data_IF_169339515718
#
_entry.id   IF_169339515718
#
_cell.length_a   1.000
_cell.length_b   1.000
_cell.length_c   1.000
_cell.angle_alpha   90.00
_cell.angle_beta   90.00
_cell.angle_gamma   90.00
#
_symmetry.space_group_name_H-M   'P 1'
#
loop_
_entity.id
_entity.type
_entity.pdbx_description
1 polymer ?
#
# COMPACT_ATOMS: atom_id res chain seq x y z
N UNK A 1 21.00 -0.80 14.40
CA UNK A 1 20.75 0.39 15.03
C UNK A 1 19.30 0.37 15.74
N UNK A 2 18.82 1.23 16.69
CA UNK A 2 17.60 1.11 16.35
C UNK A 2 16.94 1.91 15.32
N UNK A 3 15.95 1.01 15.08
CA UNK A 3 14.56 1.96 13.90
C UNK A 3 14.34 2.95 14.03
N UNK A 4 14.06 3.77 13.94
CA UNK A 4 13.26 5.05 14.36
C UNK A 4 11.76 4.87 13.63
N UNK A 5 11.12 4.33 14.50
CA UNK A 5 9.45 4.03 14.40
C UNK A 5 8.72 5.52 14.69
N UNK A 6 8.13 5.86 13.80
CA UNK A 6 7.69 7.15 14.02
C UNK A 6 5.89 6.78 14.77
N UNK A 7 5.24 5.72 14.26
CA UNK A 7 4.21 5.08 14.75
C UNK A 7 3.47 4.30 14.77
N UNK A 8 2.03 3.62 15.64
CA UNK A 8 2.25 2.06 15.89
C UNK A 8 2.12 0.97 14.84
N UNK A 9 1.33 1.36 13.75
CA UNK A 9 1.52 0.38 12.55
C UNK A 9 2.30 0.43 11.63
N UNK A 10 3.53 1.01 11.51
CA UNK A 10 4.48 1.32 10.80
C UNK A 10 5.35 -0.06 11.88
N UNK A 11 5.47 -0.03 13.58
CA UNK A 11 6.40 -0.74 14.08
C UNK A 11 5.96 -2.47 13.83
N UNK A 12 4.30 -2.51 13.97
CA UNK A 12 3.95 -3.88 13.58
C UNK A 12 3.87 -4.21 12.34
N UNK A 13 3.97 -2.98 11.23
CA UNK A 13 3.98 -4.20 9.53
C UNK A 13 5.88 -4.60 9.64
N UNK A 14 6.29 -3.71 10.67
CA UNK A 14 7.72 -4.12 10.60
C UNK A 14 7.92 -5.84 11.45
N UNK A 15 7.37 -5.72 12.15
CA UNK A 15 7.41 -7.17 12.88
C UNK A 15 6.98 -7.90 12.73
N UNK A 16 5.42 -7.77 11.55
CA UNK A 16 5.05 -8.77 10.95
C UNK A 16 6.10 -8.99 9.73
N UNK A 17 6.94 -7.98 9.01
CA UNK A 17 7.66 -8.55 8.25
C UNK A 17 8.75 -9.03 8.50
N UNK A 18 9.11 -8.97 9.53
CA UNK A 18 10.62 -9.89 10.51
C UNK A 18 10.36 -11.09 10.58
N UNK A 19 8.86 -11.08 10.91
CA UNK A 19 7.92 -12.86 11.61
C UNK A 19 7.88 -13.41 10.01
N UNK A 20 7.46 -12.75 8.84
CA UNK A 20 7.81 -13.58 7.83
C UNK A 20 9.20 -13.80 7.05
N UNK A 21 10.29 -13.28 7.31
CA UNK A 21 11.47 -13.04 7.24
C UNK A 21 12.51 -14.27 7.78
N UNK A 22 12.00 -14.95 9.43
CA UNK A 22 12.42 -15.56 10.19
C UNK A 22 11.56 -17.22 9.91
N UNK A 23 10.67 -17.21 8.98
CA UNK A 23 9.59 -18.49 8.92
C UNK A 23 9.91 -18.63 7.29
N UNK A 24 10.84 -17.53 6.49
CA UNK A 24 11.12 -17.81 5.46
C UNK A 24 12.97 -17.96 5.04
N UNK A 25 14.02 -17.64 5.88
CA UNK A 25 15.03 -17.59 5.58
C UNK A 25 15.92 -17.86 4.46
N UNK A 26 15.56 -18.53 3.68
CA UNK A 26 15.84 -18.81 2.31
C UNK A 26 15.75 -17.92 1.31
N UNK A 27 14.32 -17.09 1.67
CA UNK A 27 14.50 -15.96 1.29
C UNK A 27 14.57 -14.37 1.13
N UNK A 28 15.54 -14.42 1.89
CA UNK A 28 16.78 -13.97 2.08
C UNK A 28 16.21 -12.13 2.47
N UNK A 29 15.59 -11.76 3.17
CA UNK A 29 14.69 -10.66 3.44
C UNK A 29 15.77 -9.80 3.59
N UNK A 30 15.69 -8.71 3.41
CA UNK A 30 16.20 -7.08 3.59
C UNK A 30 15.03 -6.31 3.86
N UNK A 31 14.95 -5.72 4.81
CA UNK A 31 13.81 -4.90 5.62
C UNK A 31 14.56 -3.53 5.55
N UNK A 32 13.98 -3.03 4.97
CA UNK A 32 14.39 -1.43 5.49
C UNK A 32 12.60 -0.82 5.57
N UNK A 33 13.19 0.47 6.82
CA UNK A 33 11.65 0.81 7.60
C UNK A 33 12.23 2.57 7.16
N UNK A 34 11.36 3.28 7.15
CA UNK A 34 11.18 5.12 7.21
C UNK A 34 12.44 5.00 6.07
N UNK A 35 12.09 4.92 4.72
CA UNK A 35 13.04 5.10 3.82
C UNK A 35 12.78 6.36 3.47
N UNK A 36 13.90 7.41 3.65
CA UNK A 36 13.94 8.57 2.36
C UNK A 36 14.18 8.65 1.15
N UNK A 37 13.20 8.76 0.51
CA UNK A 37 13.57 8.80 -1.18
C UNK A 37 13.58 10.37 -1.20
N UNK A 38 14.96 11.26 -1.15
CA UNK A 38 15.78 12.47 -2.02
C UNK A 38 15.42 12.62 -3.75
N UNK A 39 14.36 13.21 -3.58
CA UNK A 39 14.65 13.95 -5.26
C UNK A 39 15.10 15.12 -5.42
N UNK A 40 16.56 15.13 -6.07
CA UNK A 40 17.02 16.11 -7.06
C UNK A 40 16.38 16.90 -8.05
N UNK A 41 14.71 16.48 -8.56
CA UNK A 41 13.98 17.22 -9.34
C UNK A 41 13.12 17.63 -8.60
N UNK A 42 12.73 18.96 -8.51
CA UNK A 42 11.56 19.96 -7.78
C UNK A 42 10.07 19.24 -8.87
N UNK A 43 10.03 18.68 -9.92
CA UNK A 43 8.96 17.78 -10.05
C UNK A 43 8.15 16.66 -9.64
N UNK A 44 9.44 15.92 -8.50
CA UNK A 44 9.02 15.13 -7.80
C UNK A 44 9.38 15.47 -6.18
N UNK A 45 8.57 16.25 -5.51
CA UNK A 45 8.88 15.67 -4.17
C UNK A 45 9.39 14.80 -3.53
N UNK A 46 10.22 14.91 -2.19
CA UNK A 46 11.02 14.22 -1.57
C UNK A 46 9.82 13.05 -0.82
N UNK A 47 9.96 11.88 -0.85
CA UNK A 47 8.40 10.78 -0.32
C UNK A 47 9.43 10.18 0.79
N UNK A 48 8.63 9.54 1.90
CA UNK A 48 8.93 8.38 2.81
C UNK A 48 8.32 6.85 2.08
N UNK A 49 9.00 6.11 2.29
CA UNK A 49 8.41 4.90 2.40
C UNK A 49 8.42 3.98 3.41
N UNK A 50 7.70 3.94 4.03
CA UNK A 50 7.30 3.08 5.28
C UNK A 50 7.97 1.94 5.37
N UNK A 51 7.90 1.08 4.31
CA UNK A 51 8.76 -0.25 4.57
C UNK A 51 8.71 -0.69 2.95
N UNK A 52 9.75 -1.18 2.78
CA UNK A 52 10.98 -1.84 1.84
C UNK A 52 11.08 -2.90 2.08
N UNK A 53 10.94 -3.95 0.73
CA UNK A 53 11.37 -5.21 1.26
C UNK A 53 12.04 -5.60 -0.04
N UNK A 54 13.54 -6.09 -0.12
CA UNK A 54 14.00 -6.99 -1.12
C UNK A 54 14.19 -8.19 -0.49
N UNK A 55 13.52 -8.98 -1.78
CA UNK A 55 13.97 -10.31 -1.01
C UNK A 55 14.06 -11.47 -2.73
N UNK A 56 14.16 -12.67 -2.53
CA UNK A 56 14.11 -13.74 -3.33
C UNK A 56 13.10 -13.28 -4.44
N UNK A 57 11.89 -13.31 -3.60
CA UNK A 57 10.54 -13.39 -4.33
C UNK A 57 10.29 -12.05 -4.78
N UNK A 58 10.89 -10.72 -4.85
CA UNK A 58 11.12 -9.36 -5.53
C UNK A 58 11.27 -8.09 -4.92
N UNK A 59 10.66 -7.10 -4.72
CA UNK A 59 10.80 -6.26 -4.42
C UNK A 59 9.45 -5.39 -4.03
N UNK A 60 9.04 -5.34 -2.70
CA UNK A 60 7.46 -4.80 -2.27
C UNK A 60 8.09 -3.71 -1.04
N UNK A 61 6.73 -2.75 -1.90
CA UNK A 61 6.76 -1.11 -0.63
C UNK A 61 5.36 -1.23 -0.44
N UNK A 62 5.51 -0.86 1.14
CA UNK A 62 4.34 -0.66 1.54
C UNK A 62 3.81 0.53 2.11
N UNK A 63 2.75 0.86 1.85
CA UNK A 63 2.15 2.32 2.84
C UNK A 63 1.53 1.26 3.75
N UNK A 64 1.94 1.95 4.94
CA UNK A 64 1.08 1.50 6.85
C UNK A 64 0.54 2.66 7.01
N UNK A 65 -1.00 2.03 7.25
CA UNK A 65 -2.06 2.78 7.75
C UNK A 65 -2.82 2.16 9.09
N UNK A 66 -2.76 2.51 10.20
CA UNK A 66 -3.15 2.45 11.51
C UNK A 66 -4.14 2.96 11.84
N UNK A 67 -5.00 3.22 10.78
CA UNK A 67 -6.64 3.65 10.54
C UNK A 67 -8.17 2.44 11.57
N UNK A 68 -8.42 3.39 12.32
CA UNK A 68 -9.67 2.89 12.98
C UNK A 68 -11.38 3.38 12.20
N UNK A 69 -12.26 2.60 12.75
CA UNK A 69 -13.71 2.74 12.14
C UNK A 69 -13.59 2.07 10.74
N UNK A 70 -14.97 2.29 10.15
CA UNK A 70 -15.23 1.97 8.62
C UNK A 70 -14.35 2.88 7.88
N UNK A 71 -13.16 1.63 6.91
CA UNK A 71 -12.15 2.42 5.71
C UNK A 71 -12.57 1.96 4.82
N UNK A 72 -13.53 2.99 3.73
CA UNK A 72 -13.70 2.80 2.39
C UNK A 72 -12.24 2.91 1.30
N UNK A 73 -11.87 2.41 1.16
CA UNK A 73 -10.32 2.14 -0.04
C UNK A 73 -11.13 2.53 -1.30
N UNK A 74 -10.40 3.71 -1.82
CA UNK A 74 -10.30 3.85 -3.31
C UNK A 74 -11.43 3.91 -3.71
N UNK A 75 -12.56 4.41 -3.44
CA UNK A 75 -13.91 4.70 -3.65
C UNK A 75 -13.99 6.25 -4.76
N UNK A 76 -15.22 5.57 -5.25
CA UNK A 76 -15.58 7.41 -5.72
C UNK A 76 -16.53 7.60 -5.21
N UNK A 77 -16.93 9.00 -5.83
CA UNK A 77 -18.59 9.74 -5.43
C UNK A 77 -19.67 8.76 -5.81
N UNK A 78 -19.52 8.41 -6.62
CA UNK A 78 -20.35 7.39 -7.74
C UNK A 78 -20.58 6.42 -6.59
N UNK A 79 -19.60 5.50 -6.32
CA UNK A 79 -19.72 4.12 -5.99
C UNK A 79 -20.17 4.10 -4.43
N UNK A 80 -20.10 5.55 -3.38
CA UNK A 80 -20.96 5.66 -2.43
C UNK A 80 -22.26 6.14 -1.90
N UNK A 81 -22.77 6.91 -3.42
CA UNK A 81 -24.27 7.28 -3.61
C UNK A 81 -25.18 6.29 -4.06
N UNK A 82 -24.31 4.90 -5.06
CA UNK A 82 -24.81 3.06 -5.23
C UNK A 82 -25.04 3.00 -4.32
N UNK A 83 -24.53 2.81 -2.86
CA UNK A 83 -24.41 2.07 -1.87
C UNK A 83 -25.67 2.65 -0.63
N UNK A 84 -26.54 4.11 -1.07
CA UNK A 84 -27.47 4.72 -0.42
C UNK A 84 -28.73 4.89 -1.26
N UNK A 85 -28.47 4.52 -2.45
CA UNK A 85 -29.06 4.36 -3.48
C UNK A 85 -29.53 3.23 -4.84
N UNK A 86 -30.20 2.17 -3.76
CA UNK A 86 -30.31 1.33 -4.59
C UNK A 86 -30.87 0.80 -6.14
N UNK A 87 -30.72 0.45 -6.92
CA UNK A 87 -30.85 0.77 -8.35
C UNK A 87 -32.52 0.44 -8.94
N UNK A 88 -33.25 0.22 -7.46
CA UNK A 88 -34.34 -0.40 -7.95
C UNK A 88 -35.49 0.48 -6.89
N UNK A 89 -35.13 1.54 -6.49
CA UNK A 89 -35.86 2.64 -5.29
C UNK A 89 -36.03 3.94 -5.86
N UNK A 90 -37.03 4.51 -5.18
CA UNK A 90 -36.71 6.16 -5.95
C UNK A 90 -35.50 6.89 -5.37
N UNK A 91 -34.50 7.61 -5.65
CA UNK A 91 -33.71 8.21 -5.18
C UNK A 91 -34.02 9.08 -3.29
N UNK A 92 -33.17 8.26 -2.94
CA UNK A 92 -32.75 8.68 -1.61
C UNK A 92 -32.33 10.08 -0.86
N UNK A 93 -32.79 11.28 -1.70
CA UNK A 93 -32.07 12.57 -1.72
C UNK A 93 -31.82 12.93 -0.76
N UNK A 94 -32.60 12.23 0.69
CA UNK A 94 -31.95 12.90 2.05
C UNK A 94 -30.53 12.09 1.94
N UNK A 95 -30.27 11.08 2.00
CA UNK A 95 -28.97 10.64 2.34
C UNK A 95 -27.62 10.90 1.07
N UNK A 96 -28.25 11.04 -0.33
CA UNK A 96 -27.57 11.59 -0.98
C UNK A 96 -26.92 13.03 -0.68
N UNK A 97 -27.95 13.68 -0.39
CA UNK A 97 -27.65 15.01 0.04
C UNK A 97 -26.90 15.53 1.51
N UNK A 98 -27.05 14.36 2.69
CA UNK A 98 -25.94 14.05 3.38
C UNK A 98 -24.51 13.84 3.20
N UNK A 99 -24.73 12.37 2.91
CA UNK A 99 -23.65 11.90 2.10
C UNK A 99 -22.10 13.39 1.44
N UNK A 100 -23.26 13.79 0.51
CA UNK A 100 -22.41 14.59 -0.03
C UNK A 100 -21.95 15.75 0.67
N UNK A 101 -22.79 16.50 1.64
CA UNK A 101 -22.15 17.66 2.66
C UNK A 101 -21.27 16.87 3.47
N UNK A 102 -21.09 15.65 3.75
CA UNK A 102 -19.99 14.99 4.61
C UNK A 102 -18.21 14.96 3.66
N UNK A 103 -18.53 14.90 2.15
CA UNK A 103 -17.32 14.92 1.21
C UNK A 103 -16.63 16.14 0.98
N UNK A 104 -15.31 16.50 0.74
CA UNK A 104 -14.47 17.73 0.45
C UNK A 104 -15.15 18.34 -0.89
N UNK A 105 -15.13 19.75 -0.53
CA UNK A 105 -15.69 20.41 -2.00
C UNK A 105 -14.79 19.29 -3.51
N UNK A 106 -13.32 19.28 -3.14
CA UNK A 106 -13.00 18.78 -4.40
C UNK A 106 -13.29 17.40 -4.91
N UNK A 107 -13.75 16.63 -4.08
CA UNK A 107 -14.68 15.47 -4.03
C UNK A 107 -15.88 15.51 -5.04
N UNK A 108 -16.61 16.18 -4.42
CA UNK A 108 -18.35 16.98 -4.75
C UNK A 108 -17.76 17.73 -6.52
N UNK A 109 -17.39 18.21 -6.38
CA UNK A 109 -16.85 18.69 -7.80
C UNK A 109 -16.60 18.34 -8.85
N UNK A 110 -15.70 17.25 -8.59
CA UNK A 110 -15.32 15.94 -9.21
C UNK A 110 -15.17 14.91 -9.65
N UNK A 111 -16.17 14.68 -10.74
CA UNK A 111 -17.06 13.16 -10.81
C UNK A 111 -16.16 11.95 -10.81
N UNK A 112 -14.99 12.43 -10.94
CA UNK A 112 -14.03 10.58 -11.45
C UNK A 112 -12.86 10.99 -10.42
N UNK A 113 -12.72 11.99 -9.34
CA UNK A 113 -11.44 11.52 -8.58
C UNK A 113 -12.07 10.39 -7.44
N UNK A 114 -11.01 9.41 -6.86
CA UNK A 114 -10.82 8.46 -6.08
C UNK A 114 -10.72 9.01 -5.01
N UNK A 115 -10.66 8.28 -3.96
CA UNK A 115 -10.21 8.74 -2.70
C UNK A 115 -10.92 7.49 -1.44
N UNK A 116 -9.75 7.95 -0.22
CA UNK A 116 -10.02 6.69 0.86
C UNK A 116 -10.70 7.49 1.82
N UNK A 117 -11.75 6.75 2.58
CA UNK A 117 -12.03 7.61 3.91
C UNK A 117 -12.67 6.78 4.61
N UNK A 118 -12.63 7.53 6.08
CA UNK A 118 -12.45 7.01 7.14
C UNK A 118 -13.35 7.36 8.05
N UNK A 119 -14.10 6.50 8.43
CA UNK A 119 -15.39 7.03 9.06
C UNK A 119 -15.44 5.69 10.31
N UNK A 120 -15.02 7.27 11.68
CA UNK A 120 -14.63 6.46 13.20
C UNK A 120 -16.07 6.96 13.65
N UNK A 121 -16.77 7.56 13.56
CA UNK A 121 -18.37 8.06 14.34
C UNK A 121 -19.15 8.96 12.91
N UNK A 122 -20.54 8.95 12.50
CA UNK A 122 -21.06 9.92 12.27
C UNK A 122 -20.75 11.53 12.14
N UNK A 123 -19.76 12.40 13.27
CA UNK A 123 -19.56 13.37 13.27
C UNK A 123 -17.46 13.79 13.08
N UNK A 124 -17.64 12.08 12.81
CA UNK A 124 -15.65 11.76 12.61
C UNK A 124 -15.54 10.67 11.39
N UNK A 125 -15.50 11.89 10.23
CA UNK A 125 -15.23 11.15 8.74
C UNK A 125 -14.15 12.34 8.24
N UNK A 126 -12.81 11.40 7.87
CA UNK A 126 -11.59 11.58 7.37
C UNK A 126 -11.65 11.29 5.56
N UNK A 127 -11.04 12.07 4.89
CA UNK A 127 -11.05 11.96 3.40
C UNK A 127 -9.94 12.23 3.11
N UNK A 128 -9.21 11.44 2.21
CA UNK A 128 -7.77 11.63 1.79
C UNK A 128 -7.95 11.40 0.32
N UNK A 129 -7.45 12.13 -0.45
CA UNK A 129 -7.69 12.29 -2.08
C UNK A 129 -6.08 12.83 -2.59
N UNK A 130 -5.95 12.85 -3.73
CA UNK A 130 -4.80 12.95 -4.32
C UNK A 130 -3.93 12.54 -4.30
N UNK A 131 -2.77 13.37 -3.51
CA UNK A 131 -1.58 12.74 -2.84
C UNK A 131 -1.56 12.22 -1.73
N UNK A 132 -2.79 12.84 -0.86
CA UNK A 132 -2.78 12.09 0.44
C UNK A 132 -3.71 10.94 0.33
N UNK A 133 -4.29 9.98 -0.66
CA UNK A 133 -4.49 8.68 -0.72
C UNK A 133 -3.73 7.90 -0.40
N UNK A 134 -3.32 7.01 0.45
CA UNK A 134 -2.72 6.13 0.88
C UNK A 134 -2.52 4.96 -0.72
N UNK A 135 -3.03 4.77 -1.88
CA UNK A 135 -2.82 4.03 -3.01
C UNK A 135 -1.84 4.78 -4.03
N UNK A 136 -2.37 6.28 -4.09
CA UNK A 136 -1.62 7.56 -4.45
C UNK A 136 -0.08 7.69 -3.95
N UNK A 137 0.15 7.40 -2.63
CA UNK A 137 1.04 7.58 -1.67
C UNK A 137 2.29 6.63 -2.38
N UNK A 138 1.82 5.38 -2.11
CA UNK A 138 2.64 4.28 -2.10
C UNK A 138 3.21 3.87 -4.13
N UNK A 139 2.35 4.73 -5.04
CA UNK A 139 2.39 4.32 -6.85
C UNK A 139 3.31 5.61 -6.85
N UNK A 140 3.05 6.81 -6.41
CA UNK A 140 3.87 7.83 -6.37
C UNK A 140 5.35 7.57 -5.75
N UNK A 141 5.54 6.86 -5.19
CA UNK A 141 7.04 6.37 -3.94
C UNK A 141 7.85 5.20 -4.77
N UNK A 142 6.97 4.41 -5.42
CA UNK A 142 7.21 3.52 -6.24
C UNK A 142 8.39 3.85 -7.52
N UNK A 143 7.16 5.01 -8.16
CA UNK A 143 7.62 5.73 -9.14
C UNK A 143 9.02 6.28 -9.03
N UNK A 144 9.19 7.11 -8.08
CA UNK A 144 10.13 7.79 -7.27
C UNK A 144 11.92 6.80 -7.11
N UNK A 145 11.06 5.63 -6.48
CA UNK A 145 12.25 4.90 -6.52
C UNK A 145 13.14 4.22 -7.79
N UNK A 146 11.89 3.73 -8.66
CA UNK A 146 12.27 2.95 -9.85
C UNK A 146 12.81 4.07 -10.59
N UNK A 147 12.88 5.39 -10.73
CA UNK A 147 13.40 6.24 -11.40
C UNK A 147 14.97 6.19 -10.73
N UNK A 148 15.08 5.85 -9.59
CA UNK A 148 16.41 6.66 -8.81
C UNK A 148 17.43 5.10 -9.05
N UNK A 149 17.19 3.92 -9.28
CA UNK A 149 17.32 2.46 -9.29
C UNK A 149 17.43 1.82 -10.62
N UNK A 150 16.35 2.52 -11.60
CA UNK A 150 16.13 1.85 -12.53
C UNK A 150 17.43 1.41 -13.56
N UNK A 151 17.80 2.30 -13.80
CA UNK A 151 19.24 2.57 -15.12
C UNK A 151 20.29 1.62 -14.52
N UNK A 152 20.52 1.64 -13.39
CA UNK A 152 21.73 0.91 -12.83
C UNK A 152 21.13 -0.95 -12.36
N UNK A 153 19.74 -1.07 -12.30
CA UNK A 153 19.18 -2.23 -11.72
C UNK A 153 19.23 -2.82 -13.38
N UNK A 154 18.74 -2.13 -14.62
CA UNK A 154 18.81 -2.66 -15.77
C UNK A 154 19.95 -3.09 -16.37
N UNK A 155 20.91 -2.34 -16.37
CA UNK A 155 22.83 -2.46 -16.81
C UNK A 155 23.01 -4.04 -15.86
N UNK A 156 22.53 -4.10 -14.92
CA UNK A 156 22.88 -5.14 -14.01
C UNK A 156 22.28 -6.34 -14.47
N UNK A 157 21.01 -6.28 -15.34
CA UNK A 157 20.57 -7.47 -15.62
C UNK A 157 18.75 -7.80 -14.73
N UNK A 158 18.80 -6.69 -14.33
CA UNK A 158 17.49 -7.12 -13.20
C UNK A 158 16.11 -5.86 -13.84
N UNK A 159 15.10 -6.20 -13.77
CA UNK A 159 13.97 -5.52 -14.35
C UNK A 159 13.70 -5.16 -12.83
N UNK A 160 13.71 -4.18 -12.73
CA UNK A 160 12.53 -3.42 -10.90
C UNK A 160 11.40 -3.45 -11.90
N UNK A 161 10.93 -4.44 -10.73
CA UNK A 161 9.26 -4.34 -10.33
C UNK A 161 9.44 -4.46 -9.03
N UNK A 162 8.73 -3.28 -8.60
CA UNK A 162 8.39 -2.68 -7.32
C UNK A 162 6.91 -3.13 -7.03
N UNK A 163 6.13 -3.78 -6.35
CA UNK A 163 5.29 -3.89 -5.73
C UNK A 163 4.61 -3.26 -5.21
N UNK A 164 3.77 -2.32 -5.36
CA UNK A 164 2.93 -1.02 -4.41
C UNK A 164 1.94 -1.96 -3.62
N UNK A 165 2.09 -2.11 -2.26
CA UNK A 165 0.79 -1.90 -1.50
C UNK A 165 0.27 -1.36 -0.74
N UNK A 166 -0.58 -1.20 -0.07
CA UNK A 166 -1.08 -0.39 0.77
C UNK A 166 -2.13 -1.31 2.09
N UNK A 167 -1.21 -1.18 3.03
CA UNK A 167 -1.24 -2.16 4.34
C UNK A 167 -2.19 -1.73 5.66
N UNK A 168 -3.54 -1.96 5.65
CA UNK A 168 -4.04 -1.69 6.76
C UNK A 168 -3.67 -2.15 8.05
N UNK A 169 -3.04 -2.11 8.98
CA UNK A 169 -2.32 -2.77 10.12
C UNK A 169 -2.95 -2.66 11.33
N UNK A 170 -4.26 -2.48 11.57
CA UNK A 170 -5.46 -1.95 12.23
C UNK A 170 -5.36 -3.07 13.35
N UNK A 171 -5.15 -3.06 14.41
CA UNK A 171 -6.17 -4.60 15.05
C UNK A 171 -7.18 -4.21 15.52
N UNK A 172 -8.56 -4.32 14.92
CA UNK A 172 -9.79 -4.08 15.65
C UNK A 172 -10.14 -4.82 17.20
N UNK A 173 -10.01 -3.68 17.69
CA UNK A 173 -11.11 -4.40 18.69
C UNK A 173 -12.78 -4.14 19.22
N UNK A 174 -13.02 -4.25 18.31
CA UNK A 174 -14.52 -3.84 18.13
C UNK A 174 -15.08 -4.38 16.52
N UNK A 175 -16.47 -5.00 16.37
CA UNK A 175 -16.90 -5.16 15.41
C UNK A 175 -17.27 -4.51 14.28
N UNK A 176 -16.35 -2.89 14.74
CA UNK A 176 -17.28 -1.84 13.78
C UNK A 176 -15.95 -1.32 12.83
N UNK A 177 -14.69 -1.75 13.10
CA UNK A 177 -13.59 -1.40 12.37
C UNK A 177 -12.95 -2.82 11.38
N UNK A 178 -13.12 -2.35 10.18
CA UNK A 178 -13.71 -2.66 9.08
C UNK A 178 -12.83 -1.89 7.43
N UNK A 179 -11.97 -2.79 7.14
CA UNK A 179 -11.42 -2.13 5.09
C UNK A 179 -12.83 -2.33 4.27
N UNK A 180 -13.45 -1.46 3.93
CA UNK A 180 -14.32 -1.84 2.80
C UNK A 180 -13.44 -1.39 1.51
N UNK A 181 -13.46 -2.49 0.59
CA UNK A 181 -13.19 -2.79 -0.49
C UNK A 181 -14.40 -2.62 -2.04
N UNK A 182 -14.45 -1.78 -2.26
CA UNK A 182 -15.70 -1.82 -3.33
C UNK A 182 -15.16 -2.26 -5.07
N UNK A 183 -14.08 -2.17 -4.69
CA UNK A 183 -13.25 -2.29 -6.38
C UNK A 183 -12.65 -3.97 -6.24
N UNK A 184 -12.38 -3.82 -5.41
CA UNK A 184 -12.17 -6.14 -5.29
C UNK A 184 -10.83 -6.19 -5.28
N UNK A 185 -10.16 -5.25 -5.27
CA UNK A 185 -8.27 -4.97 -5.31
C UNK A 185 -7.69 -4.60 -4.38
N UNK A 186 -8.32 -5.04 -3.27
CA UNK A 186 -7.42 -5.60 -1.96
C UNK A 186 -7.67 -7.40 -1.80
N UNK A 187 -6.67 -7.62 -0.74
CA UNK A 187 -6.68 -8.72 -0.20
C UNK A 187 -6.94 -10.18 -1.70
N UNK A 188 -5.99 -9.65 -2.97
CA UNK A 188 -6.30 -10.56 -4.17
C UNK A 188 -5.17 -11.62 -3.77
N UNK A 189 -5.99 -13.30 -3.96
CA UNK A 189 -4.92 -14.04 -3.78
C UNK A 189 -3.86 -14.02 -4.99
N UNK A 190 -2.49 -14.72 -4.84
CA UNK A 190 -1.44 -14.86 -5.69
C UNK A 190 -1.96 -15.24 -6.66
N UNK A 191 -1.57 -14.57 -7.99
CA UNK A 191 -1.65 -15.14 -9.41
C UNK A 191 0.23 -15.01 -9.75
N UNK A 192 0.47 -16.05 -10.46
CA UNK A 192 1.39 -15.98 -11.82
C UNK A 192 1.89 -14.38 -12.44
N UNK A 193 0.65 -13.56 -12.80
CA UNK A 193 0.85 -12.79 -13.31
C UNK A 193 0.70 -11.65 -11.97
N UNK A 194 1.87 -10.81 -12.31
CA UNK A 194 1.97 -9.53 -10.95
C UNK A 194 1.37 -8.48 -10.96
N UNK A 195 0.64 -8.12 -12.27
CA UNK A 195 -0.09 -7.31 -12.18
C UNK A 195 -1.50 -7.24 -11.46
N UNK A 196 -1.85 -8.76 -11.35
CA UNK A 196 -3.13 -9.28 -10.39
C UNK A 196 -3.05 -9.49 -8.91
N UNK A 197 -1.75 -8.72 -8.38
CA UNK A 197 -1.54 -8.93 -7.21
C UNK A 197 -2.69 -7.83 -6.48
N UNK A 198 -3.22 -6.99 -6.92
CA UNK A 198 -4.27 -5.92 -6.21
C UNK A 198 -3.33 -4.69 -5.56
N UNK A 199 -4.08 -3.78 -4.89
CA UNK A 199 -3.36 -2.59 -4.63
C UNK A 199 -3.01 -2.52 -2.75
N UNK A 200 -3.34 -4.20 -2.27
CA UNK A 200 -2.36 -4.43 -0.64
C UNK A 200 -3.56 -5.48 0.07
N UNK A 201 -3.62 -4.97 1.59
CA UNK A 201 -4.05 -6.03 2.34
C UNK A 201 -4.92 -5.21 3.03
N UNK A 202 -6.07 -5.53 3.97
CA UNK A 202 -6.75 -5.56 4.99
C UNK A 202 -6.33 -5.66 6.17
N UNK A 203 -5.79 -6.49 6.63
CA UNK A 203 -4.95 -6.94 7.75
C UNK A 203 -4.02 -8.06 7.63
N UNK A 204 -3.12 -7.94 8.65
CA UNK A 204 -2.35 -8.73 8.92
C UNK A 204 -1.96 -10.81 8.64
N UNK A 205 -3.49 -11.15 8.74
CA UNK A 205 -3.99 -12.53 8.25
C UNK A 205 -3.42 -12.95 6.70
N UNK A 206 -3.81 -11.76 5.92
CA UNK A 206 -4.24 -11.55 4.19
C UNK A 206 -2.82 -11.36 3.85
N UNK A 207 -1.94 -10.19 4.54
CA UNK A 207 -0.28 -10.38 3.90
C UNK A 207 0.07 -11.65 4.06
N UNK A 208 -0.07 -12.02 5.60
CA UNK A 208 0.48 -13.72 5.41
C UNK A 208 0.31 -14.32 4.54
N UNK A 209 -1.20 -14.45 3.95
CA UNK A 209 -1.58 -15.55 3.39
C UNK A 209 -0.68 -15.50 1.91
N UNK A 210 -1.07 -14.42 1.67
CA UNK A 210 -0.50 -13.71 0.35
C UNK A 210 1.25 -13.81 0.27
N UNK A 211 1.93 -13.82 1.25
CA UNK A 211 2.84 -13.89 1.32
C UNK A 211 3.68 -15.53 1.23
N UNK A 212 2.84 -16.24 1.71
CA UNK A 212 2.89 -17.46 2.35
C UNK A 212 2.83 -18.08 0.28
N UNK A 213 2.22 -17.71 0.05
CA UNK A 213 0.95 -17.99 -1.49
C UNK A 213 2.28 -18.26 -2.30
N UNK A 214 2.76 -16.74 -2.10
CA UNK A 214 4.27 -16.40 -3.33
C UNK A 214 5.25 -17.28 -2.93
N UNK A 215 5.15 -17.43 -1.50
CA UNK A 215 6.96 -18.50 -1.37
C UNK A 215 6.66 -19.49 -2.09
N UNK A 216 5.21 -20.43 -1.72
CA UNK A 216 5.44 -21.65 -2.06
C UNK A 216 4.94 -21.54 -4.04
N UNK A 217 4.88 -20.92 -4.26
CA UNK A 217 4.20 -20.98 -5.42
C UNK A 217 4.81 -20.23 -6.74
N UNK A 218 5.50 -19.06 -6.68
CA UNK A 218 6.11 -17.91 -7.08
C UNK A 218 7.55 -18.89 -7.93
N UNK A 219 7.16 -18.99 -9.49
CA UNK A 219 8.50 -19.49 -10.02
C UNK A 219 9.52 -19.21 -9.97
N UNK A 220 10.62 -19.36 -9.55
CA UNK A 220 12.11 -19.18 -9.76
C UNK A 220 12.54 -18.37 -10.88
N UNK A 221 11.78 -18.32 -12.02
CA UNK A 221 12.52 -17.38 -13.30
C UNK A 221 11.62 -16.02 -12.72
N UNK A 222 10.40 -15.77 -11.70
CA UNK A 222 10.10 -14.77 -11.77
C UNK A 222 10.95 -14.04 -10.49
N UNK A 223 11.15 -15.18 -9.51
CA UNK A 223 12.17 -14.40 -8.74
C UNK A 223 13.07 -13.73 -8.64
N UNK A 224 14.21 -13.47 -7.87
CA UNK A 224 15.28 -12.56 -7.72
C UNK A 224 16.30 -13.96 -7.37
N UNK A 225 17.84 -13.84 -7.95
CA UNK A 225 18.42 -14.72 -7.27
C UNK A 225 19.40 -14.03 -6.54
N UNK A 226 20.13 -14.80 -5.57
CA UNK A 226 20.61 -14.05 -4.37
C UNK A 226 21.75 -13.02 -4.59
N UNK A 227 22.51 -13.22 -5.44
CA UNK A 227 23.37 -12.02 -6.20
C UNK A 227 22.62 -10.91 -6.86
N UNK A 228 21.21 -10.88 -6.78
CA UNK A 228 20.36 -9.74 -7.17
C UNK A 228 20.05 -8.76 -6.53
N UNK A 229 19.81 -9.69 -5.31
CA UNK A 229 19.14 -9.32 -3.83
C UNK A 229 20.34 -8.70 -3.60
N UNK A 230 21.40 -9.03 -3.48
CA UNK A 230 22.40 -8.35 -2.66
C UNK A 230 22.83 -7.00 -3.19
N UNK A 231 22.62 -7.10 -4.95
CA UNK A 231 23.12 -5.75 -5.60
C UNK A 231 21.99 -4.86 -5.31
N UNK A 232 20.63 -4.81 -5.09
CA UNK A 232 19.62 -4.26 -5.18
C UNK A 232 19.89 -3.41 -3.18
N UNK A 233 19.91 -4.65 -2.36
CA UNK A 233 20.09 -3.93 -1.52
C UNK A 233 21.38 -2.81 -1.14
N UNK A 234 22.59 -3.48 -1.75
CA UNK A 234 23.70 -2.33 -1.38
C UNK A 234 23.00 -1.20 -2.37
N UNK A 235 22.42 -1.47 -3.27
CA UNK A 235 22.14 0.40 -4.02
C UNK A 235 21.17 0.75 -3.76
N UNK A 236 20.25 0.72 -2.47
CA UNK A 236 19.42 1.34 -1.89
C UNK A 236 20.24 1.96 -0.60
N UNK A 237 21.24 0.95 -0.31
CA UNK A 237 21.78 1.21 1.13
C UNK A 237 22.41 2.88 0.61
N UNK A 238 23.54 3.02 -0.74
CA UNK A 238 24.06 3.52 -1.14
C UNK A 238 23.43 5.27 -1.80
N UNK A 239 22.29 5.16 -1.93
CA UNK A 239 21.42 6.06 -2.43
C UNK A 239 20.38 6.45 -1.66
N UNK A 240 19.80 5.86 -0.39
CA UNK A 240 19.09 6.24 -0.08
C UNK A 240 19.21 6.80 1.51
N UNK A 241 19.38 7.78 2.35
CA UNK A 241 19.34 8.16 3.52
C UNK A 241 18.20 7.19 4.23
N UNK A 242 19.02 6.63 5.66
CA UNK A 242 18.07 6.12 6.50
C UNK A 242 18.01 6.85 7.29
N UNK A 243 16.59 7.47 7.93
CA UNK A 243 16.64 8.25 8.97
C UNK A 243 16.41 7.17 10.38
#
# INVERSE_FOLDING_TARGET
MPENYTNRGEYRTYKLLKELSDKYPEDDFHIFANLYLESDDDRDPNRQVDHLVVCRKGIFMFETKYWTGQVYHNVTRDQLISLVNPAKGQPNKAAIKLLTSLLPDKVTRENQESFTMTIKSPENIEVYNGTSNPITQVQLSGLTLNRLIDKKLRRAGIKPYIHEFVFYNYVSRSGDDEVIDLNGVLDKPYSDDYNDWGEGFTNASRLRKFYQDVHDNLPDKLGLKPRQVEKITDLIHRQIVLD
#
